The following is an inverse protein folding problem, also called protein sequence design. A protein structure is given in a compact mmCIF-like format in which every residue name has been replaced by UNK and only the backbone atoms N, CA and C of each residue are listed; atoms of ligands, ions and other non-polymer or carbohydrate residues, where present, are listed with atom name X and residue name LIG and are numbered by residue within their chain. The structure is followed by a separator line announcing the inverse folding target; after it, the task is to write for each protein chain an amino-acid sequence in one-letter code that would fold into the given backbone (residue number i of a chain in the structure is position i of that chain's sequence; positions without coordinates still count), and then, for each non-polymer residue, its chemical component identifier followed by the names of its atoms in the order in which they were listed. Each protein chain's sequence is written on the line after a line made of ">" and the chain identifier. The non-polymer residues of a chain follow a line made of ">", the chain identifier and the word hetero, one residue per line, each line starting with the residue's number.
data_IF_133927794509
#
_entry.id   IF_133927794509
#
_cell.length_a   1.000
_cell.length_b   1.000
_cell.length_c   1.000
_cell.angle_alpha   90.00
_cell.angle_beta   90.00
_cell.angle_gamma   90.00
#
_symmetry.space_group_name_H-M   'P 1'
#
loop_
_entity.id
_entity.type
_entity.pdbx_description
1 polymer ?
#
# COMPACT_ATOMS: atom_id res chain seq x y z
N UNK A 1 -11.43 -0.91 20.05
CA UNK A 1 -11.17 -0.06 21.02
C UNK A 1 -11.77 1.57 19.44
N UNK A 2 -11.61 3.19 20.46
CA UNK A 2 -11.36 4.07 19.01
C UNK A 2 -10.41 3.94 18.75
N UNK A 3 -10.17 4.42 17.41
CA UNK A 3 -9.19 4.76 16.60
C UNK A 3 -8.39 6.23 17.13
N UNK A 4 -7.15 6.29 17.24
CA UNK A 4 -6.18 7.38 17.65
C UNK A 4 -5.17 7.38 16.15
N UNK A 5 -5.33 8.40 15.06
CA UNK A 5 -5.07 8.53 14.21
C UNK A 5 -3.24 8.71 14.99
N UNK A 6 -2.09 8.71 13.84
CA UNK A 6 -1.21 8.98 13.60
C UNK A 6 -0.43 9.73 12.67
N UNK A 7 1.15 10.34 12.83
CA UNK A 7 1.34 11.20 11.82
C UNK A 7 1.15 10.67 10.41
N UNK A 8 0.74 11.02 8.88
CA UNK A 8 0.45 10.71 7.97
C UNK A 8 1.95 10.11 7.04
N UNK A 9 2.95 11.15 7.34
CA UNK A 9 4.65 11.05 7.10
C UNK A 9 5.27 9.86 7.80
N UNK A 10 5.84 9.27 6.96
CA UNK A 10 7.13 8.52 7.84
C UNK A 10 8.45 9.45 7.34
N UNK A 11 8.18 10.28 7.19
CA UNK A 11 9.69 11.23 6.67
C UNK A 11 10.92 11.21 7.61
N UNK A 12 10.94 10.67 8.81
CA UNK A 12 12.49 10.66 9.59
C UNK A 12 13.32 9.52 9.37
N UNK A 13 14.64 9.96 8.72
CA UNK A 13 15.68 9.35 7.88
C UNK A 13 15.70 8.42 9.06
N UNK A 14 16.11 8.41 10.60
CA UNK A 14 15.73 6.71 11.12
C UNK A 14 15.03 5.61 11.48
N UNK A 15 13.66 6.08 10.72
CA UNK A 15 12.33 5.65 10.67
C UNK A 15 12.45 4.58 9.44
N UNK A 16 12.98 5.48 8.44
CA UNK A 16 12.51 5.16 6.93
C UNK A 16 13.59 4.28 6.91
N UNK A 17 14.93 4.31 7.75
CA UNK A 17 16.05 3.19 7.49
C UNK A 17 15.59 2.04 8.15
N UNK A 18 15.23 2.07 9.51
CA UNK A 18 14.48 1.13 10.54
C UNK A 18 13.57 0.22 9.70
N UNK A 19 12.70 0.62 8.90
CA UNK A 19 11.24 0.10 8.16
C UNK A 19 12.02 -0.45 7.19
N UNK A 20 12.99 -0.30 6.16
CA UNK A 20 13.47 -0.46 4.72
C UNK A 20 14.87 -1.90 5.31
N UNK A 21 15.26 -1.81 6.44
CA UNK A 21 16.01 -2.58 6.79
C UNK A 21 14.73 -3.82 7.46
N UNK A 22 13.73 -4.00 7.69
CA UNK A 22 13.19 -5.15 8.42
C UNK A 22 12.56 -5.91 7.37
N UNK A 23 12.58 -7.20 7.25
CA UNK A 23 12.47 -8.55 6.41
C UNK A 23 10.98 -8.45 6.76
N UNK A 24 9.84 -7.70 5.24
CA UNK A 24 8.90 -7.97 5.18
C UNK A 24 8.38 -8.98 3.63
N UNK A 25 9.90 -9.61 3.41
CA UNK A 25 9.58 -10.43 2.49
C UNK A 25 8.54 -11.89 2.35
N UNK A 26 8.00 -12.50 3.44
CA UNK A 26 7.27 -13.79 3.20
C UNK A 26 6.22 -12.36 2.97
N UNK A 27 5.78 -11.43 3.75
CA UNK A 27 3.90 -10.77 3.88
C UNK A 27 4.03 -10.18 1.89
N UNK A 28 5.39 -9.80 1.78
CA UNK A 28 5.18 -8.59 0.30
C UNK A 28 4.84 -9.71 -0.80
N UNK A 29 5.57 -11.23 -0.48
CA UNK A 29 5.41 -12.03 -1.74
C UNK A 29 3.88 -12.95 -1.40
N UNK A 30 3.27 -12.95 -0.48
CA UNK A 30 2.03 -13.29 0.10
C UNK A 30 0.93 -12.34 -0.37
N UNK A 31 1.54 -11.04 -0.55
CA UNK A 31 0.32 -9.98 -1.21
C UNK A 31 0.73 -10.21 -2.79
N UNK A 32 1.66 -10.20 -3.70
CA UNK A 32 1.67 -10.86 -5.32
C UNK A 32 1.30 -11.95 -5.21
N UNK A 33 1.25 -13.33 -4.51
CA UNK A 33 0.91 -14.03 -5.08
C UNK A 33 -0.87 -14.08 -4.63
N UNK A 34 -1.40 -13.70 -4.05
CA UNK A 34 -3.07 -13.05 -3.70
C UNK A 34 -3.14 -12.20 -4.93
N UNK A 35 -2.46 -11.38 -5.47
CA UNK A 35 -3.30 -10.64 -6.84
C UNK A 35 -3.30 -11.43 -7.94
N UNK A 36 -2.37 -12.75 -7.82
CA UNK A 36 -2.85 -14.10 -8.93
C UNK A 36 -3.57 -14.45 -9.12
N UNK A 37 -4.21 -14.49 -7.36
CA UNK A 37 -5.52 -15.54 -7.29
C UNK A 37 -6.69 -14.57 -7.54
N UNK A 38 -7.07 -13.39 -7.45
CA UNK A 38 -7.89 -12.57 -7.48
C UNK A 38 -8.01 -11.88 -8.64
N UNK A 39 -6.88 -11.35 -9.35
CA UNK A 39 -6.70 -10.96 -10.52
C UNK A 39 -5.91 -12.20 -11.85
N UNK A 40 -6.76 -13.88 -12.13
CA UNK A 40 -5.89 -14.51 -12.88
C UNK A 40 -5.59 -14.35 -14.35
N UNK A 41 -6.54 -13.11 -15.15
CA UNK A 41 -6.08 -12.22 -15.94
C UNK A 41 -4.82 -11.40 -15.97
N UNK A 42 -4.27 -11.15 -14.86
CA UNK A 42 -3.14 -10.62 -14.74
C UNK A 42 -3.61 -9.12 -14.49
N UNK A 43 -2.62 -7.91 -14.50
CA UNK A 43 -2.74 -6.62 -13.97
C UNK A 43 -2.71 -5.75 -14.82
N UNK A 44 -2.51 -5.84 -16.22
CA UNK A 44 -2.67 -5.00 -17.01
C UNK A 44 -0.96 -4.51 -17.32
N UNK A 45 -1.18 -3.11 -17.98
CA UNK A 45 0.16 -2.89 -18.83
C UNK A 45 0.76 -1.74 -17.65
N UNK A 46 -0.29 -1.37 -17.03
CA UNK A 46 0.34 0.00 -16.01
C UNK A 46 -0.11 -0.01 -14.73
N UNK A 47 1.08 -0.07 -13.75
CA UNK A 47 0.68 -0.57 -12.62
C UNK A 47 0.67 0.64 -11.53
N UNK A 48 0.02 0.91 -10.69
CA UNK A 48 -0.03 1.92 -9.81
C UNK A 48 0.26 1.50 -8.38
N UNK A 49 1.72 1.89 -7.92
CA UNK A 49 1.85 1.61 -6.16
C UNK A 49 1.66 2.62 -5.51
N UNK A 50 0.65 3.20 -4.52
CA UNK A 50 -0.01 4.19 -3.87
C UNK A 50 0.50 4.00 -2.17
N UNK A 51 1.05 4.70 -1.52
CA UNK A 51 2.37 4.84 -0.21
C UNK A 51 2.86 3.67 -0.89
N UNK A 52 4.08 3.74 -1.66
CA UNK A 52 4.93 2.86 -2.14
C UNK A 52 6.01 2.26 -0.74
N UNK A 53 6.31 3.32 -0.44
CA UNK A 53 7.17 3.38 0.61
C UNK A 53 8.96 3.47 0.04
N UNK A 54 9.87 2.51 0.76
CA UNK A 54 10.95 2.35 0.16
C UNK A 54 10.79 1.15 -1.32
N UNK A 55 9.76 1.19 -1.81
CA UNK A 55 9.39 0.32 -3.05
C UNK A 55 9.58 -1.28 -2.53
N UNK A 56 9.49 -1.60 -1.70
CA UNK A 56 9.66 -3.24 -1.68
C UNK A 56 8.06 -3.83 -2.88
N UNK A 57 6.77 -3.58 -3.02
CA UNK A 57 5.96 -3.67 -3.34
C UNK A 57 6.11 -3.35 -5.30
N UNK A 58 6.43 -2.06 -4.86
CA UNK A 58 7.26 -1.59 -6.54
C UNK A 58 8.10 -2.40 -7.16
N UNK A 59 8.97 -3.00 -6.75
CA UNK A 59 10.19 -3.70 -7.02
C UNK A 59 9.28 -5.40 -7.50
N UNK A 60 8.67 -6.10 -6.26
CA UNK A 60 8.02 -7.02 -6.70
C UNK A 60 7.00 -7.01 -7.79
N UNK A 61 6.47 -6.24 -7.71
CA UNK A 61 5.45 -6.39 -9.44
C UNK A 61 6.08 -6.07 -10.46
N UNK A 62 6.90 -4.93 -10.58
CA UNK A 62 8.17 -5.01 -11.47
C UNK A 62 8.63 -6.55 -11.77
N UNK A 63 9.08 -7.05 -11.06
CA UNK A 63 9.65 -8.63 -11.06
C UNK A 63 8.40 -9.92 -11.96
N UNK A 64 7.55 -9.34 -11.08
CA UNK A 64 6.59 -10.50 -11.76
C UNK A 64 5.10 -10.08 -13.19
N UNK A 65 5.45 -9.00 -13.23
CA UNK A 65 4.85 -8.31 -14.55
C UNK A 65 5.85 -7.67 -15.55
N UNK A 66 7.26 -8.13 -16.02
CA UNK A 66 8.10 -8.11 -16.71
C UNK A 66 7.65 -6.93 -17.73
N UNK A 67 6.34 -6.80 -18.46
CA UNK A 67 5.82 -6.37 -19.93
C UNK A 67 5.24 -4.81 -18.69
N UNK A 68 4.82 -4.82 -17.78
CA UNK A 68 4.56 -3.99 -17.06
C UNK A 68 4.79 -2.60 -16.72
N UNK A 69 4.15 -1.05 -16.90
CA UNK A 69 5.09 -0.02 -16.78
C UNK A 69 4.67 -0.07 -15.07
N UNK A 70 5.84 0.29 -14.04
CA UNK A 70 5.32 0.33 -12.90
C UNK A 70 5.27 1.54 -12.15
N UNK A 71 4.55 2.46 -11.32
CA UNK A 71 4.74 3.60 -10.92
C UNK A 71 4.53 3.61 -9.45
N UNK A 72 5.95 3.51 -8.49
CA UNK A 72 5.50 3.90 -7.12
C UNK A 72 5.44 5.32 -6.59
N UNK A 73 4.16 5.76 -5.69
CA UNK A 73 4.14 6.72 -5.28
C UNK A 73 4.30 6.97 -3.99
N UNK A 74 4.76 8.34 -3.07
CA UNK A 74 5.27 8.24 -1.97
C UNK A 74 4.91 9.87 -1.77
N UNK A 75 4.59 10.48 -0.80
CA UNK A 75 4.43 11.41 0.07
C UNK A 75 5.78 11.89 0.79
N UNK A 76 6.73 10.54 1.50
CA UNK A 76 7.51 11.00 2.44
C UNK A 76 9.19 10.72 1.16
N UNK A 77 9.97 11.77 1.24
CA UNK A 77 11.36 12.22 0.48
C UNK A 77 12.12 11.21 0.74
N UNK A 78 12.14 10.86 2.05
CA UNK A 78 13.34 10.03 2.92
C UNK A 78 12.76 8.38 2.43
N UNK A 79 11.66 8.21 1.82
CA UNK A 79 11.26 6.91 1.22
C UNK A 79 11.71 6.58 0.49
N UNK A 80 11.38 7.43 -0.40
CA UNK A 80 11.56 7.57 -1.77
C UNK A 80 13.25 7.72 -2.46
N UNK A 81 13.79 8.13 -1.56
CA UNK A 81 15.35 8.12 -2.00
C UNK A 81 16.28 6.55 -1.65
N UNK A 82 15.18 6.15 -0.62
CA UNK A 82 15.92 4.25 -0.26
C UNK A 82 15.58 3.86 -1.75
N UNK A 83 13.99 3.97 -2.15
CA UNK A 83 13.55 3.63 -3.49
C UNK A 83 14.44 3.57 -4.65
N UNK A 84 14.79 4.71 -4.62
CA UNK A 84 15.68 5.34 -5.76
C UNK A 84 17.38 4.84 -5.86
N UNK A 85 17.77 4.51 -4.48
CA UNK A 85 18.86 3.52 -4.39
C UNK A 85 19.11 2.45 -4.42
N UNK A 86 18.13 1.63 -4.58
CA UNK A 86 17.93 0.55 -4.74
C UNK A 86 17.50 0.38 -6.24
N UNK A 87 16.67 0.79 -6.66
CA UNK A 87 16.65 0.65 -8.49
C UNK A 87 17.68 1.15 -8.96
N UNK A 88 18.66 2.49 -8.73
CA UNK A 88 19.99 1.96 -9.12
C UNK A 88 20.88 1.08 -8.96
N UNK A 89 20.87 0.64 -7.90
CA UNK A 89 21.64 -0.60 -7.70
C UNK A 89 21.23 -1.83 -8.72
N UNK A 90 20.19 -2.09 -8.69
CA UNK A 90 19.43 -3.24 -9.62
C UNK A 90 20.12 -3.11 -11.02
N UNK A 91 19.76 -1.77 -11.05
CA UNK A 91 19.86 -1.10 -12.75
C UNK A 91 21.23 -1.70 -13.20
N UNK A 92 22.52 -1.10 -12.64
CA UNK A 92 24.04 -1.21 -12.27
C UNK A 92 24.24 -2.97 -12.90
N UNK A 93 23.41 -3.56 -11.82
CA UNK A 93 23.95 -5.01 -11.74
C UNK A 93 23.49 -5.73 -13.11
N UNK A 94 22.08 -5.41 -13.30
CA UNK A 94 21.24 -6.33 -14.58
C UNK A 94 21.10 -5.43 -15.57
N UNK A 95 21.13 -4.86 -15.86
CA UNK A 95 20.96 -3.68 -16.78
C UNK A 95 19.69 -2.79 -16.61
N UNK A 96 19.67 -1.34 -17.46
CA UNK A 96 18.81 -0.43 -17.78
C UNK A 96 17.44 -0.92 -17.55
N UNK A 97 17.13 -1.88 -18.23
CA UNK A 97 15.22 -2.65 -18.28
C UNK A 97 14.71 -2.64 -17.38
N UNK A 98 15.27 -2.09 -16.27
CA UNK A 98 14.19 -2.12 -14.97
C UNK A 98 13.95 -0.79 -14.47
N UNK A 99 14.80 0.14 -14.75
CA UNK A 99 14.87 1.63 -14.58
C UNK A 99 14.07 1.97 -16.16
N UNK A 100 13.92 1.69 -16.91
CA UNK A 100 12.84 1.69 -18.13
C UNK A 100 11.56 1.82 -18.01
N UNK A 101 11.14 0.99 -16.78
CA UNK A 101 9.74 0.93 -16.88
C UNK A 101 9.27 0.65 -15.01
N UNK A 102 10.07 0.78 -14.10
CA UNK A 102 9.97 1.07 -12.89
C UNK A 102 10.37 2.83 -12.32
N UNK A 103 9.51 3.38 -11.94
CA UNK A 103 9.94 4.33 -11.77
C UNK A 103 8.96 5.28 -10.68
N UNK A 104 9.71 6.20 -9.60
CA UNK A 104 9.01 6.38 -8.36
C UNK A 104 8.53 7.79 -8.41
N UNK A 105 7.51 8.65 -7.92
CA UNK A 105 7.32 9.59 -7.96
C UNK A 105 7.09 10.14 -6.53
N UNK A 106 7.15 11.30 -6.14
CA UNK A 106 7.32 12.57 -4.83
C UNK A 106 6.10 12.97 -4.86
N UNK A 107 4.81 12.56 -4.68
CA UNK A 107 3.87 13.17 -4.48
C UNK A 107 2.68 12.96 -3.11
N UNK A 108 2.01 14.04 -2.57
CA UNK A 108 1.13 13.84 -1.32
C UNK A 108 -0.30 13.45 -1.92
N UNK A 109 -1.20 12.49 -1.05
CA UNK A 109 -2.59 12.30 -2.57
C UNK A 109 -3.52 13.01 -0.95
N UNK A 110 -4.43 13.66 -1.92
CA UNK A 110 -4.63 13.73 -3.55
C UNK A 110 -3.99 14.49 -4.34
N UNK A 111 -3.79 14.19 -5.06
CA UNK A 111 -2.86 15.05 -6.36
C UNK A 111 -3.16 15.04 -8.08
N UNK A 112 -3.40 16.30 -8.54
CA UNK A 112 -3.75 16.25 -9.80
C UNK A 112 -2.22 15.59 -10.41
N UNK A 113 -1.38 15.45 -10.27
CA UNK A 113 -0.45 15.20 -10.61
C UNK A 113 -0.02 13.12 -10.72
N UNK A 114 -1.11 12.85 -9.97
CA UNK A 114 -1.16 11.20 -10.31
C UNK A 114 -1.50 11.06 -11.66
N UNK A 115 -0.30 9.03 -11.56
CA UNK A 115 -0.66 9.16 -12.75
C UNK A 115 -2.36 8.45 -13.38
N UNK A 116 -2.63 8.59 -14.39
CA UNK A 116 -3.88 8.52 -14.68
C UNK A 116 -4.28 7.36 -15.86
N UNK A 117 -5.27 6.36 -16.04
CA UNK A 117 -5.22 5.44 -16.92
C UNK A 117 -4.42 3.91 -16.81
N UNK A 118 -4.31 3.80 -15.13
CA UNK A 118 -4.02 2.83 -14.74
C UNK A 118 -4.77 1.38 -14.64
N UNK A 119 -3.53 0.17 -15.28
CA UNK A 119 -4.62 -0.55 -15.13
C UNK A 119 -4.92 -1.48 -14.17
N UNK A 120 -3.79 -1.04 -12.97
CA UNK A 120 -4.22 -1.72 -11.74
C UNK A 120 -3.85 -0.68 -11.18
N UNK A 121 -4.26 -0.42 -9.48
CA UNK A 121 -4.19 0.55 -8.24
C UNK A 121 -3.63 -0.53 -7.31
N UNK A 122 -2.77 -0.09 -6.58
CA UNK A 122 -2.25 -0.71 -5.62
C UNK A 122 -1.93 0.12 -4.35
N UNK A 123 -2.24 -0.51 -2.93
CA UNK A 123 -1.33 0.12 -2.11
C UNK A 123 -1.92 -1.04 -0.62
N UNK A 124 -0.05 -1.02 -0.13
CA UNK A 124 0.10 -1.73 1.22
C UNK A 124 0.19 -0.71 2.25
N UNK A 125 -0.39 -1.30 3.37
CA UNK A 125 0.11 0.06 4.71
C UNK A 125 0.18 1.10 4.97
N UNK A 126 -1.09 1.86 3.67
CA UNK A 126 -1.25 3.45 3.53
C UNK A 126 -2.57 3.87 4.39
N UNK A 127 -3.58 2.92 3.84
CA UNK A 127 -4.92 3.90 4.43
C UNK A 127 -4.93 4.54 6.24
N UNK A 128 -4.18 3.36 7.07
CA UNK A 128 -4.43 3.72 8.66
C UNK A 128 -3.59 5.44 8.51
N UNK A 129 -2.52 5.55 7.81
CA UNK A 129 -1.64 6.89 7.88
C UNK A 129 -2.87 7.71 7.34
N UNK A 130 -3.63 7.68 7.06
CA UNK A 130 -4.95 8.73 6.38
C UNK A 130 -5.30 9.45 6.98
N UNK A 131 -5.60 11.09 7.56
CA UNK A 131 -6.41 10.96 8.53
C UNK A 131 -8.15 11.22 7.69
N UNK A 132 -8.08 11.66 6.82
CA UNK A 132 -9.03 11.66 5.73
C UNK A 132 -8.97 10.17 5.07
N UNK A 133 -9.63 9.17 5.16
CA UNK A 133 -9.43 8.08 4.22
C UNK A 133 -10.15 8.13 2.64
N UNK A 134 -11.00 9.36 2.57
CA UNK A 134 -11.49 9.81 1.71
C UNK A 134 -10.62 9.79 0.45
N UNK A 135 -9.57 10.64 0.99
CA UNK A 135 -7.58 11.00 0.46
C UNK A 135 -7.42 9.59 -0.96
N UNK A 136 -7.62 8.36 -0.22
CA UNK A 136 -6.88 7.43 -1.31
C UNK A 136 -8.42 6.92 -2.16
N UNK A 137 -9.62 7.02 -1.45
CA UNK A 137 -10.91 6.16 -2.43
C UNK A 137 -11.12 7.79 -3.58
N UNK A 138 -11.11 8.93 -3.55
CA UNK A 138 -10.74 9.86 -4.45
C UNK A 138 -9.07 9.48 -6.04
N UNK A 139 -8.17 9.28 -4.82
CA UNK A 139 -7.25 9.14 -5.51
C UNK A 139 -7.16 7.97 -6.45
N UNK A 140 -8.17 6.61 -6.46
CA UNK A 140 -8.39 5.73 -7.16
C UNK A 140 -9.37 5.98 -8.80
N UNK A 141 -10.49 6.88 -8.19
CA UNK A 141 -10.70 7.73 -9.24
C UNK A 141 -10.37 8.51 -10.34
N UNK A 142 -8.84 8.99 -9.48
CA UNK A 142 -8.21 9.96 -10.59
C UNK A 142 -7.35 8.91 -11.45
N UNK A 143 -6.86 8.09 -10.42
CA UNK A 143 -5.76 7.13 -11.24
C UNK A 143 -6.53 5.96 -12.37
N UNK A 144 -7.52 5.87 -12.02
CA UNK A 144 -8.39 4.57 -12.79
C UNK A 144 -9.14 4.87 -13.74
N UNK A 145 -9.68 4.06 -14.25
CA UNK A 145 -10.65 4.01 -15.44
C UNK A 145 -11.70 3.10 -15.06
N UNK A 146 -13.20 2.54 -15.54
CA UNK A 146 -13.34 1.34 -15.62
C UNK A 146 -12.81 -0.04 -16.16
N UNK A 147 -13.01 -1.12 -15.36
CA UNK A 147 -12.56 -1.80 -15.40
C UNK A 147 -10.49 -2.00 -15.05
N UNK A 148 -10.18 -1.04 -14.09
CA UNK A 148 -9.19 -1.15 -13.11
C UNK A 148 -8.99 -1.68 -12.38
N UNK A 149 -8.23 -2.56 -12.05
CA UNK A 149 -8.16 -3.45 -10.74
C UNK A 149 -7.36 -2.67 -9.65
N UNK A 150 -8.14 -3.08 -8.60
CA UNK A 150 -7.53 -2.17 -7.40
C UNK A 150 -7.76 -3.81 -6.03
N UNK A 151 -6.53 -3.39 -5.80
CA UNK A 151 -6.17 -4.42 -4.07
C UNK A 151 -5.52 -3.33 -3.43
N UNK A 152 -6.16 -3.34 -2.30
CA UNK A 152 -5.74 -2.75 -0.96
C UNK A 152 -5.48 -3.48 0.29
N UNK A 153 -4.01 -3.71 0.68
CA UNK A 153 -4.04 -3.74 2.03
C UNK A 153 -3.60 -3.32 3.19
N UNK A 154 -4.14 -3.35 4.07
CA UNK A 154 -3.55 -2.58 5.66
C UNK A 154 -3.91 -3.43 6.62
N UNK A 155 -3.49 -2.69 7.81
CA UNK A 155 -3.63 -3.24 9.02
C UNK A 155 -5.21 -2.50 9.41
N UNK A 156 -5.77 -3.88 10.44
CA UNK A 156 -7.25 -4.22 10.67
C UNK A 156 -6.90 -3.82 12.41
N UNK A 157 -7.91 -2.45 12.63
CA UNK A 157 -7.50 -2.44 14.28
C UNK A 157 -8.79 -3.48 15.03
N UNK A 158 -7.79 -3.81 16.18
CA UNK A 158 -8.07 -4.91 16.31
C UNK A 158 -9.26 -4.15 17.33
N UNK A 159 -10.09 -5.44 18.18
CA UNK A 159 -11.14 -5.21 19.23
C UNK A 159 -11.02 -3.82 20.16
N UNK A 160 -10.10 -4.10 21.26
CA UNK A 160 -9.47 -4.11 22.31
C UNK A 160 -7.29 -3.63 22.67
N UNK A 161 -7.43 -2.76 23.51
CA UNK A 161 -5.49 -2.46 23.26
C UNK A 161 -4.80 -3.70 23.50
N UNK A 162 -5.43 -4.60 24.41
CA UNK A 162 -5.04 -5.89 24.66
C UNK A 162 -4.28 -6.80 23.60
N UNK A 163 -5.61 -6.51 22.64
CA UNK A 163 -5.58 -7.71 21.67
C UNK A 163 -4.60 -6.94 20.38
N UNK A 164 -4.20 -5.43 20.47
CA UNK A 164 -2.97 -4.91 19.64
C UNK A 164 -1.76 -5.13 20.64
N UNK A 165 -1.89 -5.33 21.64
CA UNK A 165 -0.25 -5.95 22.37
C UNK A 165 -0.10 -7.23 22.26
N UNK A 166 -0.85 -8.34 21.89
CA UNK A 166 -1.16 -9.86 21.30
C UNK A 166 -0.04 -9.86 20.13
N UNK A 167 -0.39 -8.96 19.00
CA UNK A 167 -0.60 -8.88 17.89
C UNK A 167 0.93 -8.34 17.93
N UNK A 168 1.24 -7.38 18.17
CA UNK A 168 3.07 -6.65 18.33
C UNK A 168 4.30 -7.80 19.00
N UNK A 169 3.39 -8.40 20.29
CA UNK A 169 4.04 -9.30 20.62
C UNK A 169 4.42 -10.85 19.77
N UNK A 170 3.37 -11.45 19.38
CA UNK A 170 3.06 -12.36 18.37
C UNK A 170 4.23 -11.84 16.70
N UNK A 171 4.02 -10.78 15.99
CA UNK A 171 4.53 -10.58 15.42
C UNK A 171 6.19 -9.33 15.36
N UNK A 172 6.09 -8.82 16.18
CA UNK A 172 7.71 -7.78 16.33
C UNK A 172 8.05 -8.74 17.63
N UNK A 173 8.38 -9.48 18.41
CA UNK A 173 8.47 -9.93 19.39
C UNK A 173 9.97 -9.27 19.70
N UNK A 174 10.98 -10.17 18.35
CA UNK A 174 12.58 -9.95 18.22
C UNK A 174 12.43 -8.33 17.49
N UNK A 175 11.91 -7.54 16.83
CA UNK A 175 11.74 -6.19 16.22
C UNK A 175 12.84 -5.33 17.16
N UNK A 176 13.27 -4.30 16.64
CA UNK A 176 13.69 -3.32 17.08
C UNK A 176 12.57 -2.27 18.08
N UNK A 177 13.20 -1.91 18.97
CA UNK A 177 11.89 -1.21 19.72
C UNK A 177 10.92 -0.48 19.08
N UNK A 178 11.47 0.81 18.24
CA UNK A 178 10.98 1.49 17.54
C UNK A 178 9.77 1.17 16.45
N UNK A 179 10.42 0.02 15.95
CA UNK A 179 9.13 -0.70 15.12
C UNK A 179 7.92 -1.30 15.62
N UNK A 180 8.47 -1.87 16.74
CA UNK A 180 7.25 -2.17 17.89
C UNK A 180 6.19 -1.28 18.12
N UNK A 181 6.63 0.17 18.69
CA UNK A 181 5.76 0.99 18.82
C UNK A 181 5.51 1.88 17.66
N UNK A 182 5.81 1.87 16.30
CA UNK A 182 5.31 2.15 15.15
C UNK A 182 4.03 0.97 15.10
N UNK A 183 3.97 -0.32 15.19
CA UNK A 183 3.20 -0.57 15.10
C UNK A 183 1.83 -1.39 15.61
N UNK A 184 2.29 -0.91 16.83
CA UNK A 184 1.30 -0.51 17.88
C UNK A 184 0.08 0.71 17.87
N UNK A 185 1.04 2.06 17.24
CA UNK A 185 0.52 3.24 16.74
C UNK A 185 -0.52 2.87 15.39
N UNK A 186 -0.01 2.24 14.36
CA UNK A 186 -0.48 1.74 12.90
C UNK A 186 -1.56 0.93 13.73
N UNK A 187 -1.64 -0.04 14.36
CA UNK A 187 -2.69 -0.70 15.08
C UNK A 187 -4.07 -0.03 15.41
N UNK A 188 -3.72 1.55 16.24
CA UNK A 188 -4.57 1.80 17.37
C UNK A 188 -5.08 2.84 15.69
N UNK A 189 -4.40 3.69 14.94
CA UNK A 189 -4.88 4.04 13.34
C UNK A 189 -5.54 3.76 12.41
N UNK A 190 -5.38 2.06 12.15
CA UNK A 190 -5.92 1.62 11.63
C UNK A 190 -7.52 1.08 11.38
N UNK A 191 -8.13 1.53 10.13
CA UNK A 191 -9.65 1.01 10.31
C UNK A 191 -10.34 -0.38 10.42
N UNK A 192 -10.92 -0.59 10.90
CA UNK A 192 -11.92 -1.80 10.91
C UNK A 192 -12.98 -2.11 9.48
N UNK A 193 -13.24 -3.64 9.13
CA UNK A 193 -13.85 -3.67 8.14
C UNK A 193 -15.16 -2.84 7.62
N UNK A 194 -16.04 -2.57 8.98
CA UNK A 194 -17.29 -2.09 9.01
C UNK A 194 -16.89 -0.45 8.13
N UNK A 195 -16.01 0.25 8.69
CA UNK A 195 -15.40 1.52 8.72
C UNK A 195 -15.19 1.67 7.28
N UNK A 196 -14.21 0.87 6.26
CA UNK A 196 -14.03 0.75 5.59
C UNK A 196 -14.95 0.60 4.10
N UNK A 197 -15.86 -0.56 4.98
CA UNK A 197 -17.18 -0.64 3.78
C UNK A 197 -18.20 1.14 3.71
N UNK A 198 -18.14 1.00 4.74
CA UNK A 198 -18.88 2.75 4.86
C UNK A 198 -17.96 4.07 4.04
N UNK A 199 -16.86 3.70 4.26
CA UNK A 199 -15.91 4.42 3.27
C UNK A 199 -16.20 4.63 1.99
N UNK A 200 -16.08 3.13 1.35
CA UNK A 200 -16.01 2.85 0.35
C UNK A 200 -17.39 3.68 -0.26
N UNK A 201 -18.56 3.02 0.44
CA UNK A 201 -19.94 3.22 0.19
C UNK A 201 -19.83 5.10 -0.49
N UNK A 202 -19.40 5.41 0.84
CA UNK A 202 -19.27 7.10 0.93
C UNK A 202 -18.68 7.74 -0.44
N UNK A 203 -17.47 6.68 -1.01
CA UNK A 203 -16.56 7.05 -2.15
C UNK A 203 -17.52 6.88 -3.68
N UNK A 204 -18.23 6.29 -3.43
CA UNK A 204 -19.27 5.59 -4.60
C UNK A 204 -18.40 4.51 -5.40
N UNK A 205 -17.92 3.63 -4.38
CA UNK A 205 -16.98 2.46 -5.06
C UNK A 205 -17.70 1.48 -3.99
N UNK A 206 -18.62 0.82 -4.18
CA UNK A 206 -19.66 0.02 -3.65
C UNK A 206 -19.27 -1.21 -4.59
N UNK A 207 -18.72 -1.39 -5.69
CA UNK A 207 -18.44 -2.23 -6.53
C UNK A 207 -16.64 -2.86 -5.89
N UNK A 208 -16.34 -2.48 -4.86
CA UNK A 208 -15.39 -2.87 -4.57
C UNK A 208 -15.75 -3.94 -3.22
N UNK A 209 -14.70 -4.61 -3.13
CA UNK A 209 -15.35 -5.88 -2.01
C UNK A 209 -14.21 -5.43 -1.02
N UNK A 210 -15.21 -5.58 0.49
CA UNK A 210 -14.02 -5.57 1.31
C UNK A 210 -13.82 -6.99 2.72
N UNK A 211 -12.87 -7.22 3.49
CA UNK A 211 -13.04 -8.72 4.22
C UNK A 211 -11.68 -8.62 4.80
N UNK A 212 -11.76 -9.23 6.23
CA UNK A 212 -10.53 -9.46 7.11
C UNK A 212 -9.68 -10.50 5.97
N UNK A 213 -8.65 -10.41 5.73
CA UNK A 213 -7.39 -11.09 5.52
C UNK A 213 -7.14 -12.10 6.75
N UNK A 214 -6.46 -11.67 7.59
CA UNK A 214 -5.82 -12.57 8.44
C UNK A 214 -6.59 -11.83 9.88
N UNK A 215 -5.54 -12.33 11.42
CA UNK A 215 -5.79 -11.53 12.21
C UNK A 215 -5.59 -10.41 12.57
N UNK A 216 -4.68 -9.79 11.90
CA UNK A 216 -4.33 -8.42 11.72
C UNK A 216 -4.13 -7.32 10.27
N UNK A 217 -4.92 -7.96 9.42
CA UNK A 217 -4.95 -7.08 8.35
C UNK A 217 -6.32 -7.42 7.45
N UNK A 218 -6.95 -6.47 6.82
CA UNK A 218 -7.86 -6.58 5.96
C UNK A 218 -7.46 -6.41 4.67
N UNK A 219 -8.25 -6.34 3.60
CA UNK A 219 -7.99 -6.23 2.04
C UNK A 219 -9.81 -5.67 1.22
N UNK A 220 -9.16 -4.79 0.91
CA UNK A 220 -10.13 -4.11 -0.46
C UNK A 220 -9.96 -4.44 -1.94
N UNK A 221 -10.54 -5.01 -2.57
CA UNK A 221 -10.09 -5.33 -4.09
C UNK A 221 -11.43 -5.60 -5.00
N UNK A 222 -11.52 -5.25 -6.17
CA UNK A 222 -12.40 -5.46 -7.01
C UNK A 222 -12.39 -4.63 -8.72
N UNK A 223 -12.66 -4.41 -9.13
CA UNK A 223 -12.58 -3.69 -10.51
C UNK A 223 -13.59 -2.30 -10.43
N UNK A 224 -12.78 -1.14 -10.83
CA UNK A 224 -13.80 0.02 -10.82
C UNK A 224 -15.17 -0.30 -11.73
N UNK A 225 -16.15 0.34 -11.78
CA UNK A 225 -17.11 0.59 -12.41
C UNK A 225 -17.22 1.89 -12.83
N UNK A 226 -18.02 1.65 -14.17
CA UNK A 226 -18.74 3.18 -14.98
C UNK A 226 -18.96 4.48 -13.91
N UNK A 227 -18.99 3.79 -12.51
CA UNK A 227 -19.77 4.92 -11.48
C UNK A 227 -20.80 5.15 -11.98
N UNK A 228 -21.84 5.21 -11.22
CA UNK A 228 -22.67 6.13 -10.60
C UNK A 228 -22.59 7.21 -10.62
N UNK A 229 -23.18 8.91 -10.83
CA UNK A 229 -22.85 10.23 -10.38
C UNK A 229 -23.16 10.19 -9.08
#
# INVERSE_FOLDING_TARGET
>A
MQRTPEPELMDGLAQARAYAAADFSAGDQALIDRLSVLFPSGLGSRLLDLGCGPGNISFRLADRYPDAEVIGVDGAGAMLDLAKEVLQQRSQQQGPALSQRLRFLLCCLPSPELPVACSAVLSNSLLHHLHDPQVLWRSLRICGAPGTRIYIKDLRRPATPEAAEQLRERYLFDAPEVLQQDYLASLHAAFRVEEVREQLQQAGLSCLQVAPLDDRYLEVWGELDDGAP
#
